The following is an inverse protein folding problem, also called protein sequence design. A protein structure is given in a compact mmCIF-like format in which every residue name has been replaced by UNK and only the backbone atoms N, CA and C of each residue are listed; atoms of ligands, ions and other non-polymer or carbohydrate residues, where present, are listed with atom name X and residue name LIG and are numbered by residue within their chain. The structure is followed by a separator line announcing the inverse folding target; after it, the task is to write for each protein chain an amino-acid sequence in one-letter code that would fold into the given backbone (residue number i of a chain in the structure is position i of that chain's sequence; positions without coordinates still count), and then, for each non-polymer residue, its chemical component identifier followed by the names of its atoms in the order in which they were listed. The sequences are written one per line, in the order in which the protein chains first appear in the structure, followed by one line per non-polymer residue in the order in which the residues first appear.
data_IF_391989677922
#
_entry.id   IF_391989677922
#
_cell.length_a   1.000
_cell.length_b   1.000
_cell.length_c   1.000
_cell.angle_alpha   90.00
_cell.angle_beta   90.00
_cell.angle_gamma   90.00
#
_symmetry.space_group_name_H-M   'P 1'
#
loop_
_entity.id
_entity.type
_entity.pdbx_description
1 polymer ?
#
# COMPACT_ATOMS: atom_id res chain seq x y z
N UNK A 1 -2.10 9.64 -25.74
CA UNK A 1 -2.01 8.92 -24.31
C UNK A 1 -3.32 9.24 -23.97
N UNK A 2 -3.95 8.22 -24.22
CA UNK A 2 -5.81 8.35 -23.47
C UNK A 2 -5.49 8.25 -21.96
N UNK A 3 -5.75 9.27 -21.54
CA UNK A 3 -6.25 9.30 -20.25
C UNK A 3 -7.41 8.75 -19.91
N UNK A 4 -7.25 7.83 -19.17
CA UNK A 4 -8.57 6.94 -19.16
C UNK A 4 -9.26 7.30 -17.52
N UNK A 5 -10.50 8.05 -18.13
CA UNK A 5 -11.48 8.77 -16.83
C UNK A 5 -11.42 7.69 -15.79
N UNK A 6 -11.18 7.62 -14.70
CA UNK A 6 -11.30 6.36 -13.48
C UNK A 6 -12.30 7.61 -12.34
N UNK A 7 -13.01 7.11 -12.36
CA UNK A 7 -14.19 8.03 -11.43
C UNK A 7 -14.62 7.20 -10.19
N UNK A 8 -13.83 7.78 -9.05
CA UNK A 8 -14.04 6.99 -7.75
C UNK A 8 -14.74 7.62 -7.30
N UNK A 9 -15.96 6.55 -6.39
CA UNK A 9 -16.95 7.13 -5.50
C UNK A 9 -17.13 6.44 -4.25
N UNK A 10 -17.60 6.95 -3.04
CA UNK A 10 -17.59 6.94 -2.00
C UNK A 10 -18.69 5.73 -1.93
N UNK A 11 -18.47 4.42 -0.94
CA UNK A 11 -19.26 3.38 -1.18
C UNK A 11 -20.46 3.56 0.25
N UNK A 12 -21.50 4.06 -0.25
CA UNK A 12 -22.78 4.44 0.53
C UNK A 12 -24.01 3.46 0.70
N UNK A 13 -23.72 2.84 -0.16
CA UNK A 13 -25.21 1.79 -0.02
C UNK A 13 -24.64 -0.28 -0.15
N UNK A 14 -25.56 -0.68 0.56
CA UNK A 14 -25.33 -2.14 0.45
C UNK A 14 -24.89 -2.83 -0.97
N UNK A 15 -25.61 -2.20 -2.02
CA UNK A 15 -24.66 -2.82 -3.65
C UNK A 15 -23.55 -2.58 -3.94
N UNK A 16 -22.71 -1.54 -3.61
CA UNK A 16 -22.02 -0.52 -3.42
C UNK A 16 -20.93 -1.63 -2.60
N UNK A 17 -21.29 -1.54 -1.21
CA UNK A 17 -20.42 -3.02 -0.20
C UNK A 17 -20.18 -4.26 -0.73
N UNK A 18 -21.13 -4.53 -1.73
CA UNK A 18 -21.16 -5.58 -2.17
C UNK A 18 -20.34 -6.10 -3.42
N UNK A 19 -20.30 -5.03 -4.23
CA UNK A 19 -19.38 -4.29 -5.49
C UNK A 19 -18.35 -4.92 -4.68
N UNK A 20 -17.71 -3.58 -3.97
CA UNK A 20 -16.31 -3.64 -3.41
C UNK A 20 -15.96 -5.42 -2.41
N UNK A 21 -16.82 -6.04 -1.71
CA UNK A 21 -16.41 -7.29 -1.53
C UNK A 21 -15.47 -8.35 -2.69
N UNK A 22 -16.92 -8.11 -3.58
CA UNK A 22 -16.65 -9.58 -4.74
C UNK A 22 -14.81 -8.54 -5.24
N UNK A 23 -14.80 -7.34 -5.69
CA UNK A 23 -13.56 -6.88 -6.13
C UNK A 23 -12.42 -6.78 -4.78
N UNK A 24 -12.20 -6.95 -4.20
CA UNK A 24 -11.19 -7.76 -2.97
C UNK A 24 -11.36 -8.60 -2.92
N UNK A 25 -12.07 -9.72 -2.80
CA UNK A 25 -12.03 -11.41 -3.03
C UNK A 25 -11.32 -11.92 -4.11
N UNK A 26 -11.86 -10.88 -5.07
CA UNK A 26 -11.15 -11.29 -7.04
C UNK A 26 -9.20 -10.79 -6.78
N UNK A 27 -8.98 -9.69 -5.98
CA UNK A 27 -7.83 -8.95 -6.20
C UNK A 27 -7.05 -10.12 -5.07
N UNK A 28 -7.50 -10.38 -3.82
CA UNK A 28 -6.47 -11.19 -2.72
C UNK A 28 -7.08 -12.35 -2.17
N UNK A 29 -7.95 -12.86 -2.92
CA UNK A 29 -8.52 -14.19 -2.94
C UNK A 29 -9.43 -14.08 -1.72
N UNK A 30 -10.69 -15.37 -1.60
CA UNK A 30 -12.05 -15.48 -1.17
C UNK A 30 -11.20 -15.38 0.64
N UNK A 31 -10.28 -16.51 0.86
CA UNK A 31 -9.85 -16.75 2.01
C UNK A 31 -9.53 -15.52 2.90
N UNK A 32 -9.38 -14.37 2.31
CA UNK A 32 -8.53 -12.68 2.73
C UNK A 32 -10.00 -11.96 2.25
N UNK A 33 -10.45 -12.27 1.83
CA UNK A 33 -11.70 -11.62 1.58
C UNK A 33 -12.59 -10.56 2.67
N UNK A 34 -13.03 -9.29 2.93
CA UNK A 34 -13.65 -8.43 3.26
C UNK A 34 -14.78 -8.73 3.32
N UNK A 35 -16.14 -9.28 4.13
CA UNK A 35 -17.27 -9.70 4.34
C UNK A 35 -17.98 -8.23 4.03
N UNK A 36 -19.16 -8.27 3.52
CA UNK A 36 -20.54 -6.98 3.19
C UNK A 36 -20.99 -6.24 4.28
N UNK A 37 -20.93 -7.20 5.51
CA UNK A 37 -21.47 -6.52 6.73
C UNK A 37 -20.18 -5.80 7.26
N UNK A 38 -18.73 -6.12 7.30
CA UNK A 38 -18.03 -5.12 7.98
C UNK A 38 -17.64 -4.27 7.29
N UNK A 39 -17.95 -4.39 5.71
CA UNK A 39 -17.55 -3.02 4.76
C UNK A 39 -18.49 -1.79 5.42
N UNK A 40 -19.70 -2.21 5.24
CA UNK A 40 -21.13 -1.68 5.73
C UNK A 40 -20.58 -0.62 7.07
N UNK A 41 -20.44 -1.55 8.32
CA UNK A 41 -20.13 -1.70 9.65
C UNK A 41 -18.97 -0.06 9.71
N UNK A 42 -17.75 -0.28 8.88
CA UNK A 42 -16.71 0.63 8.98
C UNK A 42 -17.33 1.61 8.04
N UNK A 43 -18.10 2.00 7.21
CA UNK A 43 -18.65 3.27 6.86
C UNK A 43 -19.54 3.45 7.45
N UNK A 44 -20.21 2.91 8.43
CA UNK A 44 -21.67 3.27 9.86
C UNK A 44 -20.84 3.94 10.72
N UNK A 45 -20.01 3.37 10.61
CA UNK A 45 -18.64 4.16 12.02
C UNK A 45 -17.64 5.15 11.89
N UNK A 46 -18.23 5.59 10.37
CA UNK A 46 -17.41 7.12 10.10
C UNK A 46 -15.98 6.83 9.11
N UNK A 47 -15.84 4.99 9.15
CA UNK A 47 -14.65 4.88 8.09
C UNK A 47 -14.97 5.13 6.75
N UNK A 48 -13.96 5.31 5.90
CA UNK A 48 -14.01 5.29 4.43
C UNK A 48 -14.18 3.96 3.75
N UNK A 49 -15.00 3.96 2.36
CA UNK A 49 -14.70 3.10 1.70
C UNK A 49 -15.26 3.28 -0.07
N UNK A 50 -14.80 3.18 -0.78
CA UNK A 50 -14.36 3.92 -2.15
C UNK A 50 -14.13 2.69 -3.46
N UNK A 51 -15.18 2.39 -4.32
CA UNK A 51 -15.12 2.11 -6.00
C UNK A 51 -14.40 3.05 -7.12
N UNK A 52 -13.72 2.66 -7.74
CA UNK A 52 -13.20 2.62 -8.89
C UNK A 52 -13.68 2.24 -9.82
N UNK A 53 -14.49 2.99 -10.98
CA UNK A 53 -14.98 2.56 -12.28
C UNK A 53 -14.25 2.90 -12.88
N UNK A 54 -14.09 2.43 -14.38
CA UNK A 54 -13.87 2.31 -15.52
C UNK A 54 -15.01 2.40 -16.86
N UNK A 55 -14.93 3.24 -17.78
CA UNK A 55 -15.53 3.14 -19.03
C UNK A 55 -14.91 2.59 -20.33
N UNK A 56 -13.86 1.73 -20.14
CA UNK A 56 -12.97 0.96 -21.19
C UNK A 56 -13.48 0.11 -21.83
N UNK A 57 -14.64 -0.04 -21.69
CA UNK A 57 -15.51 -1.37 -22.69
C UNK A 57 -16.51 -0.86 -23.03
N UNK A 58 -16.66 0.14 -22.97
CA UNK A 58 -17.92 0.72 -23.20
C UNK A 58 -19.24 0.83 -22.47
N UNK A 59 -18.92 -0.16 -21.60
CA UNK A 59 -19.70 -1.04 -20.28
C UNK A 59 -18.92 -0.22 -18.58
N UNK A 60 -19.63 0.83 -18.28
CA UNK A 60 -19.27 1.05 -16.47
C UNK A 60 -18.70 -0.05 -15.53
N UNK A 61 -17.38 -0.66 -15.71
CA UNK A 61 -16.75 -1.68 -14.86
C UNK A 61 -16.09 -1.01 -13.72
N UNK A 62 -16.25 -2.21 -12.38
CA UNK A 62 -15.62 -2.05 -10.88
C UNK A 62 -14.20 -2.29 -11.88
N UNK A 63 -13.09 -1.29 -11.12
CA UNK A 63 -11.87 -1.66 -11.72
C UNK A 63 -10.80 -1.49 -10.59
N UNK A 64 -10.81 -1.21 -9.27
CA UNK A 64 -10.53 -1.15 -8.17
C UNK A 64 -11.35 -0.42 -6.69
N UNK A 65 -11.08 -0.55 -5.65
CA UNK A 65 -11.50 -0.32 -4.55
C UNK A 65 -10.76 -0.25 -3.11
N UNK A 66 -11.09 0.71 -2.19
CA UNK A 66 -10.45 1.21 -1.00
C UNK A 66 -11.49 1.05 0.18
N UNK A 67 -10.93 0.46 1.56
CA UNK A 67 -11.34 0.58 2.71
C UNK A 67 -10.49 0.82 3.92
N UNK A 68 -10.71 2.27 4.63
CA UNK A 68 -10.09 2.53 5.89
C UNK A 68 -11.07 2.61 7.06
N UNK A 69 -10.31 2.41 7.93
CA UNK A 69 -10.56 2.34 9.03
C UNK A 69 -10.15 4.21 10.05
N UNK A 70 -11.49 4.23 10.67
CA UNK A 70 -10.95 5.39 11.69
C UNK A 70 -9.85 4.86 12.77
N UNK A 71 -8.83 5.47 13.15
CA UNK A 71 -7.80 5.30 14.34
C UNK A 71 -8.47 6.07 14.93
N UNK A 72 -8.69 5.41 16.58
CA UNK A 72 -8.55 5.88 17.81
C UNK A 72 -7.88 7.30 18.29
N UNK A 73 -6.67 6.93 17.75
CA UNK A 73 -5.33 8.21 18.32
C UNK A 73 -4.97 8.72 17.04
N UNK A 74 -4.08 9.71 17.61
CA UNK A 74 -3.45 10.64 16.50
C UNK A 74 -4.05 11.06 15.41
N UNK A 75 -5.51 11.19 15.94
CA UNK A 75 -6.42 11.53 14.88
C UNK A 75 -6.01 11.08 13.14
N UNK A 76 -5.60 9.82 13.10
CA UNK A 76 -5.38 9.50 11.72
C UNK A 76 -6.10 8.57 11.02
N UNK A 77 -6.23 8.24 9.93
CA UNK A 77 -7.22 7.58 9.27
C UNK A 77 -6.05 6.31 8.66
N UNK A 78 -6.76 4.58 8.80
CA UNK A 78 -6.29 3.51 8.17
C UNK A 78 -6.41 3.20 7.01
N UNK A 79 -5.89 3.66 6.59
CA UNK A 79 -6.07 2.92 4.96
C UNK A 79 -5.39 1.39 5.30
N UNK A 80 -6.79 0.52 5.16
CA UNK A 80 -6.43 -0.89 5.55
C UNK A 80 -6.43 -1.51 4.26
N UNK A 81 -7.03 -1.47 3.09
CA UNK A 81 -6.70 -1.93 1.97
C UNK A 81 -7.20 -1.39 0.61
N UNK A 82 -6.61 -1.08 -0.19
CA UNK A 82 -6.18 -0.64 -1.66
C UNK A 82 -6.08 -1.83 -2.72
N UNK A 83 -7.47 -2.49 -3.45
CA UNK A 83 -6.73 -3.25 -4.09
C UNK A 83 -7.10 -2.61 -5.94
N UNK A 84 -6.65 -3.17 -7.02
CA UNK A 84 -6.73 -2.74 -8.49
C UNK A 84 -6.80 -4.27 -9.27
N UNK A 85 -7.75 -4.17 -10.39
CA UNK A 85 -7.37 -5.41 -10.70
C UNK A 85 -6.14 -5.46 -11.52
N UNK A 86 -6.03 -6.95 -11.84
CA UNK A 86 -4.42 -6.95 -12.58
C UNK A 86 -4.48 -6.59 -13.86
N UNK A 87 -5.26 -6.61 -14.51
CA UNK A 87 -5.17 -6.20 -16.05
C UNK A 87 -4.82 -4.55 -16.26
N UNK A 88 -5.42 -4.04 -14.72
CA UNK A 88 -4.95 -2.53 -15.00
C UNK A 88 -4.23 -2.00 -13.74
N UNK A 89 -3.24 -3.12 -13.23
CA UNK A 89 -2.06 -2.57 -12.55
C UNK A 89 -1.07 -1.59 -13.04
N UNK A 90 -0.63 -0.65 -12.44
CA UNK A 90 -0.09 0.63 -13.03
C UNK A 90 -0.64 1.41 -14.45
N UNK A 91 -2.14 1.46 -14.41
CA UNK A 91 -3.09 2.37 -14.74
C UNK A 91 -3.12 3.86 -14.44
N UNK A 92 -2.73 3.87 -13.58
CA UNK A 92 -3.61 5.21 -12.46
C UNK A 92 -4.36 5.08 -11.20
N UNK A 93 -5.13 3.85 -11.55
CA UNK A 93 -6.26 3.25 -11.06
C UNK A 93 -6.20 3.72 -9.63
N UNK A 94 -4.83 2.85 -8.89
CA UNK A 94 -4.22 2.83 -7.18
C UNK A 94 -4.20 4.40 -7.34
N UNK A 95 -3.63 5.35 -7.64
CA UNK A 95 -3.25 7.37 -7.68
C UNK A 95 -4.41 7.36 -7.23
N UNK A 96 -5.20 6.74 -8.70
CA UNK A 96 -6.66 8.15 -8.36
C UNK A 96 -7.38 7.68 -7.01
N UNK A 97 -7.60 6.20 -6.49
CA UNK A 97 -7.89 5.81 -5.50
C UNK A 97 -7.45 6.11 -4.29
N UNK A 98 -6.23 6.45 -3.99
CA UNK A 98 -5.07 7.27 -2.80
C UNK A 98 -5.32 8.72 -2.70
N UNK A 99 -5.48 9.48 -4.28
CA UNK A 99 -6.03 10.88 -3.87
C UNK A 99 -7.58 11.36 -3.73
N UNK A 100 -8.32 10.33 -3.90
CA UNK A 100 -9.71 10.53 -3.64
C UNK A 100 -9.89 10.32 -2.47
N UNK A 101 -9.13 9.39 -1.52
CA UNK A 101 -9.03 8.76 0.18
C UNK A 101 -8.32 10.08 0.77
N UNK A 102 -6.99 10.86 0.20
CA UNK A 102 -6.60 11.82 1.01
C UNK A 102 -7.34 12.98 0.75
N UNK A 103 -8.35 13.30 -0.20
CA UNK A 103 -9.12 14.36 -0.56
C UNK A 103 -10.09 14.11 0.68
N UNK A 104 -10.88 12.73 0.80
CA UNK A 104 -11.68 12.72 1.73
C UNK A 104 -11.52 12.80 3.24
N UNK A 105 -10.07 12.06 3.14
CA UNK A 105 -9.56 12.69 4.95
C UNK A 105 -9.43 13.93 5.18
N UNK A 106 -8.80 15.00 4.20
CA UNK A 106 -8.74 16.24 4.47
C UNK A 106 -10.12 16.69 4.64
N UNK A 107 -11.38 16.82 4.31
CA UNK A 107 -12.53 17.31 3.98
C UNK A 107 -13.23 16.78 5.14
N UNK A 108 -12.33 15.66 6.38
CA UNK A 108 -13.10 15.06 7.57
C UNK A 108 -11.82 15.34 8.60
N UNK A 109 -11.09 16.17 8.33
CA UNK A 109 -10.41 16.54 9.16
C UNK A 109 -8.88 15.98 9.88
N UNK A 110 -8.67 14.67 9.33
CA UNK A 110 -7.72 13.78 9.45
C UNK A 110 -6.55 14.67 9.67
N UNK A 111 -5.53 14.03 9.71
CA UNK A 111 -4.03 15.04 10.42
C UNK A 111 -3.03 13.94 9.33
N UNK A 112 -3.16 12.68 9.35
CA UNK A 112 -3.22 12.04 8.30
C UNK A 112 -3.35 10.80 7.80
N UNK A 113 -3.00 10.37 6.80
CA UNK A 113 -3.13 8.39 6.53
C UNK A 113 -2.12 7.73 6.48
N UNK A 114 -2.56 6.97 6.91
CA UNK A 114 -1.53 5.67 7.81
C UNK A 114 -1.03 4.45 7.22
N UNK A 115 -0.50 3.67 6.85
CA UNK A 115 -1.13 2.09 6.18
C UNK A 115 0.40 1.04 6.28
N UNK A 116 0.40 -0.06 5.73
CA UNK A 116 1.45 -0.76 5.76
C UNK A 116 1.94 -1.40 4.55
N UNK A 117 2.80 -1.71 3.92
CA UNK A 117 3.11 -2.17 2.61
C UNK A 117 4.43 -3.33 2.92
N UNK A 118 4.56 -4.80 2.51
CA UNK A 118 5.71 -5.36 2.41
C UNK A 118 6.98 -4.34 1.63
N UNK A 119 8.10 -4.14 2.52
CA UNK A 119 9.31 -3.92 2.13
C UNK A 119 10.03 -4.16 1.24
N UNK A 120 9.82 -5.64 0.77
CA UNK A 120 10.46 -6.58 -0.30
C UNK A 120 9.65 -6.27 -2.05
N UNK A 121 8.37 -5.27 -1.94
CA UNK A 121 7.73 -5.41 -3.10
C UNK A 121 8.13 -3.95 -3.89
N UNK A 122 9.13 -4.40 -4.62
CA UNK A 122 9.82 -2.99 -5.32
C UNK A 122 8.74 -1.63 -5.33
N UNK A 123 8.02 -2.61 -6.52
CA UNK A 123 7.03 -2.01 -7.25
C UNK A 123 6.02 -0.76 -5.99
N UNK A 124 5.60 -1.28 -4.69
CA UNK A 124 5.01 -0.66 -3.62
C UNK A 124 6.03 0.33 -2.96
N UNK A 125 6.96 -0.02 -2.95
CA UNK A 125 8.04 0.57 -2.09
C UNK A 125 8.26 1.62 -3.06
N UNK A 126 7.89 2.20 -4.52
CA UNK A 126 8.06 3.15 -5.60
C UNK A 126 7.38 3.66 -5.18
N UNK A 127 5.44 3.06 -5.30
CA UNK A 127 4.36 3.76 -5.14
C UNK A 127 3.97 4.38 -4.10
N UNK A 128 4.73 3.46 -2.85
CA UNK A 128 4.39 4.58 -1.21
C UNK A 128 5.02 5.54 -1.21
N UNK A 129 6.35 5.81 -1.75
CA UNK A 129 7.71 6.77 -1.07
C UNK A 129 7.77 7.82 -2.10
N UNK A 130 7.32 7.28 -3.27
CA UNK A 130 7.82 8.62 -4.24
C UNK A 130 6.19 8.92 -4.86
N UNK A 131 5.77 7.86 -5.44
CA UNK A 131 4.57 8.44 -5.71
C UNK A 131 3.73 8.80 -5.30
N UNK A 132 2.95 8.54 -4.11
CA UNK A 132 2.17 8.88 -2.70
C UNK A 132 3.23 10.08 -1.85
N UNK A 133 4.32 9.76 -1.99
CA UNK A 133 5.33 10.72 -0.99
C UNK A 133 5.00 10.75 0.66
N UNK A 134 4.71 9.46 0.98
CA UNK A 134 4.17 8.70 1.99
C UNK A 134 6.06 8.77 3.04
N UNK A 135 6.28 8.72 3.94
CA UNK A 135 7.03 8.82 5.10
C UNK A 135 7.19 7.40 5.86
N UNK A 136 8.28 6.48 6.33
CA UNK A 136 8.57 5.44 7.04
C UNK A 136 8.33 5.80 8.10
N UNK A 137 7.28 5.46 8.82
CA UNK A 137 7.46 5.50 10.35
C UNK A 137 8.05 4.70 11.41
N UNK A 138 7.77 3.29 10.81
CA UNK A 138 9.28 2.22 12.07
C UNK A 138 8.44 0.83 10.62
N UNK A 139 9.41 -0.06 11.22
CA UNK A 139 9.81 -1.19 10.83
C UNK A 139 8.70 -2.41 11.67
N UNK A 140 8.04 -3.31 11.14
CA UNK A 140 7.80 -4.07 11.64
C UNK A 140 7.63 -5.76 12.08
N UNK A 141 8.43 -6.77 12.41
CA UNK A 141 8.31 -8.06 12.00
C UNK A 141 6.88 -9.00 11.95
N UNK A 142 6.95 -9.86 10.97
CA UNK A 142 5.34 -10.61 11.25
C UNK A 142 4.32 -9.64 11.46
N UNK A 143 4.18 -8.56 11.28
CA UNK A 143 2.89 -7.69 11.39
C UNK A 143 1.51 -8.09 11.63
N UNK A 144 1.38 -8.92 10.23
CA UNK A 144 -0.30 -9.82 10.35
C UNK A 144 -0.38 -11.22 10.87
N UNK A 145 1.26 -11.87 11.71
CA UNK A 145 1.50 -12.95 11.19
C UNK A 145 1.37 -14.05 10.19
N UNK A 146 1.35 -15.02 10.20
CA UNK A 146 1.27 -16.13 9.13
C UNK A 146 -0.23 -15.84 8.54
N UNK A 147 -0.17 -15.07 6.93
CA UNK A 147 -0.50 -15.15 6.14
C UNK A 147 -0.63 -15.98 5.05
N UNK A 148 -1.96 -16.77 4.73
CA UNK A 148 -1.71 -17.67 3.27
C UNK A 148 -2.80 -17.21 2.00
N UNK A 149 -2.25 -15.95 1.79
CA UNK A 149 -2.48 -15.91 0.60
C UNK A 149 -1.83 -15.52 -0.81
N UNK A 150 -2.11 -15.18 -2.11
CA UNK A 150 -1.42 -15.37 -3.18
C UNK A 150 -0.13 -14.46 -3.31
N UNK A 151 0.17 -13.38 -2.84
CA UNK A 151 0.86 -12.15 -2.42
C UNK A 151 2.18 -12.91 -1.49
N UNK A 152 1.45 -13.46 -0.59
CA UNK A 152 2.54 -13.83 0.80
C UNK A 152 3.10 -15.08 0.38
N UNK A 153 2.72 -16.29 0.41
CA UNK A 153 3.13 -17.18 -0.14
C UNK A 153 3.54 -17.88 0.95
N UNK A 154 2.83 -17.93 2.58
CA UNK A 154 3.85 -18.39 3.22
C UNK A 154 5.57 -17.73 3.92
N UNK A 155 5.17 -16.08 3.43
CA UNK A 155 6.81 -15.80 3.85
C UNK A 155 5.98 -14.60 5.07
N UNK A 156 7.36 -14.04 5.87
CA UNK A 156 7.12 -13.45 6.88
C UNK A 156 6.20 -12.28 6.39
N UNK A 157 5.52 -11.93 7.05
CA UNK A 157 4.90 -10.62 7.34
C UNK A 157 5.34 -9.02 7.50
N UNK A 158 6.43 -8.97 7.42
CA UNK A 158 7.27 -8.02 7.92
C UNK A 158 6.83 -6.66 6.74
N UNK A 159 6.41 -5.59 7.60
CA UNK A 159 5.63 -4.65 7.27
C UNK A 159 6.54 -2.97 7.72
N UNK A 160 6.69 -2.13 6.35
CA UNK A 160 7.24 -0.83 6.93
C UNK A 160 5.83 -0.04 7.33
N UNK A 161 5.22 0.67 7.67
CA UNK A 161 4.81 1.63 8.08
C UNK A 161 4.97 2.85 8.10
N UNK A 162 4.03 3.72 6.86
CA UNK A 162 3.95 4.68 6.46
C UNK A 162 2.52 5.38 6.57
N UNK A 163 3.23 6.93 6.58
CA UNK A 163 1.99 8.04 7.04
C UNK A 163 2.35 8.87 5.67
N UNK A 164 1.27 9.38 4.87
CA UNK A 164 0.86 11.07 4.31
C UNK A 164 0.32 11.63 4.73
N UNK A 165 0.63 13.12 5.12
CA UNK A 165 0.38 13.99 5.78
C UNK A 165 -1.03 14.68 5.53
N UNK A 166 -1.53 15.06 5.66
CA UNK A 166 -3.22 15.60 5.58
C UNK A 166 -3.25 17.31 6.18
N UNK A 167 -3.50 17.15 7.28
CA UNK A 167 -3.05 18.20 7.88
C UNK A 167 -2.23 19.43 7.13
N UNK A 168 -2.39 20.62 7.29
CA UNK A 168 -1.38 21.88 6.61
C UNK A 168 -0.70 21.64 5.05
N UNK A 169 -1.47 20.87 4.41
CA UNK A 169 -1.32 20.56 3.57
C UNK A 169 -2.03 20.84 2.22
N UNK A 170 -2.31 22.23 1.07
CA UNK A 170 -3.47 22.07 0.38
C UNK A 170 -3.29 21.16 -0.89
N UNK A 171 -2.47 20.40 -1.12
CA UNK A 171 -1.99 19.76 -2.39
C UNK A 171 -1.50 18.13 -1.75
N UNK A 172 -2.01 16.96 -2.07
CA UNK A 172 -1.38 15.42 -1.62
C UNK A 172 0.19 15.45 -2.03
N UNK A 173 0.76 15.01 -1.15
CA UNK A 173 2.58 15.10 -0.73
C UNK A 173 2.77 14.12 -2.11
N UNK A 174 3.75 14.80 -2.69
CA UNK A 174 4.43 13.39 -3.70
C UNK A 174 5.98 13.60 -3.42
N UNK A 175 6.96 12.80 -3.59
CA UNK A 175 8.26 13.35 -4.28
C UNK A 175 8.89 12.16 -5.36
N UNK A 176 10.06 12.99 -5.10
CA UNK A 176 10.98 12.24 -7.00
C UNK A 176 11.49 11.01 -6.02
N UNK A 177 12.14 10.14 -6.55
CA UNK A 177 13.45 9.46 -7.01
C UNK A 177 15.04 10.27 -6.66
N UNK A 178 15.59 9.65 -5.38
CA UNK A 178 16.77 10.29 -4.81
C UNK A 178 18.34 9.39 -5.39
N UNK A 179 19.06 9.82 -4.80
CA UNK A 179 19.85 9.15 -5.06
C UNK A 179 20.88 8.90 -3.42
N UNK A 180 21.48 8.23 -3.12
CA UNK A 180 22.34 7.50 -2.11
C UNK A 180 23.66 8.83 -1.87
N UNK A 181 23.66 9.56 -0.58
CA UNK A 181 24.87 10.27 -0.46
C UNK A 181 25.77 10.01 0.69
N UNK A 182 26.81 10.15 0.71
CA UNK A 182 27.74 9.73 1.80
C UNK A 182 27.83 9.44 2.86
N UNK A 183 27.55 8.06 3.47
CA UNK A 183 27.13 8.34 4.76
C UNK A 183 25.55 7.86 5.25
N UNK A 184 24.82 7.43 3.95
CA UNK A 184 23.89 6.62 3.37
C UNK A 184 23.83 5.64 3.94
N UNK A 185 22.75 4.51 3.66
CA UNK A 185 22.56 3.44 4.29
C UNK A 185 21.79 2.82 3.09
N UNK A 186 21.90 1.75 2.26
CA UNK A 186 20.94 1.73 1.15
C UNK A 186 20.97 0.05 1.44
N UNK A 187 19.32 -0.25 0.98
CA UNK A 187 18.85 -1.50 1.58
C UNK A 187 17.87 -1.44 0.08
N UNK A 188 18.44 -2.73 -0.77
CA UNK A 188 17.70 -2.95 -2.02
C UNK A 188 16.95 -3.92 -1.90
N UNK A 189 15.83 -3.47 -2.64
CA UNK A 189 14.65 -4.72 -3.10
C UNK A 189 14.89 -5.47 -4.20
N UNK A 190 14.27 -6.72 -4.40
CA UNK A 190 14.70 -7.47 -5.34
C UNK A 190 13.85 -7.21 -6.36
N UNK A 191 14.25 -6.96 -7.55
CA UNK A 191 13.49 -7.27 -9.08
C UNK A 191 11.97 -7.49 -8.75
N UNK A 192 11.37 -8.42 -8.59
CA UNK A 192 9.85 -9.07 -8.32
C UNK A 192 10.29 -10.07 -7.42
N UNK A 193 10.06 -10.18 -6.65
CA UNK A 193 9.55 -10.90 -5.45
C UNK A 193 8.35 -11.46 -5.36
N UNK A 194 7.74 -11.05 -5.78
CA UNK A 194 6.41 -11.94 -6.09
C UNK A 194 6.13 -13.20 -7.01
N UNK A 195 7.33 -13.14 -8.14
CA UNK A 195 7.60 -13.99 -8.68
C UNK A 195 8.36 -15.11 -7.98
N UNK A 196 8.98 -14.79 -7.14
CA UNK A 196 10.00 -16.15 -6.67
C UNK A 196 9.07 -16.49 -5.87
N UNK A 197 8.07 -15.59 -4.91
CA UNK A 197 7.25 -16.67 -4.16
C UNK A 197 6.65 -17.33 -4.45
N UNK A 198 5.74 -17.53 -5.96
CA UNK A 198 5.00 -18.30 -6.38
C UNK A 198 5.64 -19.13 -7.14
N UNK A 199 7.25 -19.30 -7.59
CA UNK A 199 7.85 -20.22 -7.77
C UNK A 199 8.01 -21.93 -7.01
N UNK A 200 8.02 -23.02 -7.78
CA UNK A 200 7.86 -23.68 -6.98
C UNK A 200 9.38 -24.55 -6.70
N UNK A 201 10.24 -23.61 -7.41
CA UNK A 201 11.69 -24.04 -6.76
C UNK A 201 12.55 -23.84 -5.99
N UNK A 202 12.89 -25.21 -5.23
CA UNK A 202 13.44 -24.59 -3.85
C UNK A 202 14.67 -23.86 -3.63
N UNK A 203 15.47 -23.37 -4.92
CA UNK A 203 16.35 -22.01 -4.85
C UNK A 203 15.57 -21.06 -4.78
N UNK A 204 14.38 -20.61 -5.29
CA UNK A 204 13.88 -19.42 -5.21
C UNK A 204 13.03 -19.27 -4.28
N UNK A 205 12.55 -20.14 -3.13
CA UNK A 205 12.18 -20.34 -2.19
C UNK A 205 13.11 -20.23 -0.85
N UNK A 206 14.45 -20.96 -1.17
CA UNK A 206 15.59 -20.31 -0.39
C UNK A 206 15.86 -19.07 -0.52
N UNK A 207 15.92 -18.16 -1.65
CA UNK A 207 16.07 -16.68 -1.68
C UNK A 207 15.78 -15.91 -1.82
N UNK A 208 14.20 -16.69 -1.46
CA UNK A 208 13.40 -15.53 -0.89
C UNK A 208 13.20 -15.28 0.54
N UNK A 209 13.68 -16.41 1.12
CA UNK A 209 13.85 -16.26 3.25
C UNK A 209 14.93 -15.92 3.14
N UNK A 210 16.38 -15.54 2.39
CA UNK A 210 17.47 -15.19 2.59
C UNK A 210 17.07 -13.39 2.68
N UNK A 211 16.61 -12.87 1.35
CA UNK A 211 16.44 -11.80 0.83
C UNK A 211 15.23 -10.92 2.04
N UNK A 212 14.12 -11.85 2.66
CA UNK A 212 13.48 -11.18 3.85
C UNK A 212 14.24 -11.15 5.43
N UNK A 213 15.45 -12.41 5.51
CA UNK A 213 16.38 -12.34 6.46
C UNK A 213 17.37 -10.76 7.06
N UNK A 214 17.70 -10.73 5.29
CA UNK A 214 18.54 -9.51 5.05
C UNK A 214 18.08 -8.81 5.26
N UNK A 215 17.36 -8.22 4.68
CA UNK A 215 16.20 -6.94 4.71
C UNK A 215 16.16 -6.75 6.26
N UNK A 216 15.23 -7.84 6.65
CA UNK A 216 15.15 -7.39 8.32
C UNK A 216 15.74 -6.81 9.01
N UNK A 217 17.85 -7.84 9.00
CA UNK A 217 18.75 -7.60 9.76
C UNK A 217 18.80 -5.66 9.35
N UNK A 218 18.69 -5.48 7.88
CA UNK A 218 19.21 -4.22 7.68
C UNK A 218 18.48 -2.79 8.04
N UNK A 219 17.32 -3.05 7.95
CA UNK A 219 16.21 -1.97 8.95
C UNK A 219 16.09 -1.84 10.23
N UNK A 220 16.16 -3.01 10.95
CA UNK A 220 16.64 -3.15 12.66
C UNK A 220 17.75 -2.46 12.60
N UNK A 221 18.79 -2.52 11.76
CA UNK A 221 20.28 -2.18 12.52
C UNK A 221 19.83 -0.60 12.12
N UNK A 222 19.83 0.02 10.83
CA UNK A 222 19.60 1.21 10.63
C UNK A 222 18.70 1.67 11.57
N UNK A 223 17.47 1.48 11.83
CA UNK A 223 16.55 1.87 12.70
C UNK A 223 17.35 1.96 14.34
N UNK A 224 17.99 0.92 14.74
CA UNK A 224 18.11 1.20 15.78
C UNK A 224 19.71 2.03 15.87
N UNK A 225 20.16 2.11 14.96
CA UNK A 225 21.26 3.27 14.54
C UNK A 225 20.52 4.96 14.89
N UNK A 226 19.49 5.28 14.82
CA UNK A 226 18.57 6.44 15.07
C UNK A 226 18.42 6.89 13.06
N UNK A 227 18.84 5.59 12.17
CA UNK A 227 18.68 6.51 11.20
C UNK A 227 16.97 6.59 10.30
N UNK A 228 16.61 6.85 9.48
CA UNK A 228 15.03 7.54 8.84
C UNK A 228 15.48 7.06 7.45
N UNK A 229 14.29 6.28 6.66
CA UNK A 229 14.06 6.12 5.37
C UNK A 229 13.88 7.64 4.66
N UNK A 230 15.20 8.38 4.07
CA UNK A 230 15.04 9.45 3.36
C UNK A 230 14.60 9.70 1.90
N UNK A 231 14.11 8.30 1.51
CA UNK A 231 13.59 7.82 0.26
C UNK A 231 13.86 6.60 -0.61
N UNK A 232 13.61 6.94 -1.75
CA UNK A 232 13.65 5.40 -2.60
C UNK A 232 14.48 6.12 -4.20
N UNK A 233 15.04 4.94 -4.23
CA UNK A 233 16.23 5.30 -5.50
C UNK A 233 15.38 4.73 -7.26
N UNK A 234 15.87 5.00 -8.05
CA UNK A 234 15.80 4.79 -9.42
C UNK A 234 15.53 3.19 -9.63
N UNK A 235 16.98 2.71 -9.06
CA UNK A 235 17.39 1.53 -8.85
C UNK A 235 16.31 0.11 -8.46
N UNK A 236 15.80 0.75 -7.67
CA UNK A 236 14.97 -0.04 -6.36
C UNK A 236 15.53 -0.28 -5.04
N UNK A 237 16.25 0.87 -4.28
CA UNK A 237 16.87 0.98 -3.05
C UNK A 237 16.06 1.57 -2.17
N UNK A 238 15.98 1.51 -0.61
CA UNK A 238 15.83 2.67 0.24
C UNK A 238 16.59 3.18 0.74
N UNK A 239 16.96 4.43 0.75
CA UNK A 239 18.24 5.36 1.14
C UNK A 239 17.99 5.66 2.68
N UNK A 240 18.03 5.24 3.77
CA UNK A 240 18.66 5.74 5.47
C UNK A 240 19.81 6.53 5.17
N UNK A 241 19.15 7.39 5.98
CA UNK A 241 20.28 8.63 6.19
C UNK A 241 20.21 9.04 8.42
N UNK A 242 20.96 9.30 9.02
CA UNK A 242 21.28 10.28 10.03
C UNK A 242 20.29 11.54 9.76
N UNK A 243 19.71 12.12 11.11
CA UNK A 243 19.04 13.00 10.74
C UNK A 243 20.22 14.25 11.14
#
# INVERSE_FOLDING_TARGET
VFIQMVNVKLVNDPLKAQQLAQLLAEVWGERNSISVDVIVAVVHSGGYASLATSDLTGNREVVGGSLALVGRHDNKLHSHVTGVKDDLRNSGVGSSLKEHQWIWAKDNNFAAISWTFDPLVRRNAHFNLVTLGARVVSYHRDFYGELDDAINSGDSTDRLVVERQVANYDVAPHAEVIAGEEGDVLIETPQDIVALRQSNSAADQALVRNLRSTQRKNFEAAFAGAKFVRGFTSDGAYVLSTR
#
